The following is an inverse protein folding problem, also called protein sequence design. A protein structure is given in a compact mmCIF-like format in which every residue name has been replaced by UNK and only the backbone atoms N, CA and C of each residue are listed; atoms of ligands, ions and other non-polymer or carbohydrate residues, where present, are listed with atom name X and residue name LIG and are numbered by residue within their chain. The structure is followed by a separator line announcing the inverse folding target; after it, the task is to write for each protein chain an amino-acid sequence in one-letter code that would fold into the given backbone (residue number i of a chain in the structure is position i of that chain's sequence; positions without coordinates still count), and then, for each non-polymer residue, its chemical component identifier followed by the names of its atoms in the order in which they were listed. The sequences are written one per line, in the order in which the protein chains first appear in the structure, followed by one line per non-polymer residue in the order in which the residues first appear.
data_IF_237420843160
#
_entry.id   IF_237420843160
#
_cell.length_a   1.000
_cell.length_b   1.000
_cell.length_c   1.000
_cell.angle_alpha   90.00
_cell.angle_beta   90.00
_cell.angle_gamma   90.00
#
_symmetry.space_group_name_H-M   'P 1'
#
loop_
_entity.id
_entity.type
_entity.pdbx_description
1 polymer ?
#
# COMPACT_ATOMS: atom_id res chain seq x y z
N UNK A 1 25.53 -12.65 -8.58
CA UNK A 1 25.54 -12.73 -7.27
C UNK A 1 25.06 -10.78 -7.39
N UNK A 2 23.89 -10.60 -7.28
CA UNK A 2 22.75 -9.98 -7.84
C UNK A 2 23.11 -8.72 -6.05
N UNK A 3 23.60 -8.27 -6.36
CA UNK A 3 24.12 -7.08 -5.77
C UNK A 3 22.53 -6.37 -4.92
N UNK A 4 22.19 -6.97 -4.00
CA UNK A 4 20.93 -6.58 -3.80
C UNK A 4 20.94 -5.31 -2.74
N UNK A 5 20.58 -3.98 -3.42
CA UNK A 5 20.73 -2.73 -2.98
C UNK A 5 20.29 -2.68 -2.08
N UNK A 6 21.06 -2.86 -0.93
CA UNK A 6 20.34 -3.02 0.85
C UNK A 6 20.27 -1.53 0.98
N UNK A 7 18.76 -1.29 0.70
CA UNK A 7 18.13 0.67 1.18
C UNK A 7 18.45 0.28 2.79
N UNK A 8 19.20 1.26 3.11
CA UNK A 8 19.50 1.83 4.38
C UNK A 8 17.69 1.93 5.39
N UNK A 9 18.06 1.34 6.45
CA UNK A 9 16.14 1.41 7.19
C UNK A 9 15.76 3.06 7.00
N UNK A 10 15.02 3.05 6.81
CA UNK A 10 14.50 4.67 6.96
C UNK A 10 13.60 4.95 8.61
N UNK A 11 13.50 6.09 8.89
CA UNK A 11 12.91 6.29 10.20
C UNK A 11 11.79 7.55 9.91
N UNK A 12 10.64 7.81 9.86
CA UNK A 12 10.15 9.13 9.61
C UNK A 12 8.51 8.85 10.65
N UNK A 13 8.08 10.42 10.89
CA UNK A 13 7.07 10.63 11.29
C UNK A 13 5.90 10.91 10.66
N UNK A 14 4.91 10.47 10.99
CA UNK A 14 3.93 10.50 9.78
C UNK A 14 2.66 10.88 10.26
N UNK A 15 2.68 11.37 11.51
CA UNK A 15 1.68 12.73 12.11
C UNK A 15 2.35 13.90 11.66
N UNK A 16 1.19 15.17 11.19
CA UNK A 16 1.58 16.41 11.44
C UNK A 16 2.40 16.94 12.94
N UNK A 17 3.19 17.29 13.07
CA UNK A 17 4.21 17.82 14.41
C UNK A 17 3.13 18.75 15.26
N UNK A 18 2.90 18.60 16.14
CA UNK A 18 1.96 19.66 16.74
C UNK A 18 1.48 18.71 18.60
N UNK A 19 0.16 19.19 18.50
CA UNK A 19 -0.29 18.90 20.07
C UNK A 19 -1.19 17.99 19.56
N UNK A 20 -1.36 16.60 20.17
CA UNK A 20 -2.66 15.44 19.66
C UNK A 20 -2.48 14.19 20.74
N UNK A 21 -3.21 13.71 20.69
CA UNK A 21 -3.28 12.44 21.55
C UNK A 21 -2.29 11.17 21.27
N UNK A 22 -1.68 11.26 19.79
CA UNK A 22 -0.95 10.00 19.44
C UNK A 22 -0.21 10.77 18.56
N UNK A 23 1.12 10.30 18.34
CA UNK A 23 2.22 10.60 17.27
C UNK A 23 2.36 9.24 16.97
N UNK A 24 2.64 9.09 15.59
CA UNK A 24 3.06 8.02 14.48
C UNK A 24 4.76 7.81 14.20
N UNK A 25 5.33 6.83 13.92
CA UNK A 25 6.70 7.18 13.83
C UNK A 25 6.30 5.19 12.64
N UNK A 26 7.24 5.88 11.53
CA UNK A 26 7.38 4.18 11.02
C UNK A 26 8.93 4.55 11.04
N UNK A 27 9.03 2.56 11.22
CA UNK A 27 10.08 2.71 10.79
C UNK A 27 10.47 0.94 9.64
N UNK A 28 11.14 1.66 8.65
CA UNK A 28 11.28 0.87 7.25
C UNK A 28 12.82 -0.27 6.74
N UNK A 29 12.87 -1.23 6.27
CA UNK A 29 13.93 -1.51 5.65
C UNK A 29 14.33 -2.70 6.53
N UNK A 30 15.41 -3.37 6.30
CA UNK A 30 15.95 -4.38 6.53
C UNK A 30 16.38 -4.39 8.50
N UNK A 31 16.48 -3.90 8.63
CA UNK A 31 17.17 -3.56 10.20
C UNK A 31 15.94 -3.07 10.81
N UNK A 32 14.84 -2.61 10.33
CA UNK A 32 14.01 -2.66 11.22
C UNK A 32 13.60 -2.28 12.01
N UNK A 33 13.23 -3.90 12.51
CA UNK A 33 12.80 -4.51 13.71
C UNK A 33 13.95 -4.70 14.75
N UNK A 34 15.70 -4.82 14.59
CA UNK A 34 16.94 -4.51 14.80
C UNK A 34 16.87 -3.39 15.90
N UNK A 35 16.59 -2.15 15.12
CA UNK A 35 17.28 -1.10 15.52
C UNK A 35 15.37 -0.52 16.38
N UNK A 36 14.39 -1.44 16.19
CA UNK A 36 13.80 -0.81 17.21
C UNK A 36 13.83 -1.74 18.34
N UNK A 37 14.32 -2.84 18.50
CA UNK A 37 14.42 -3.57 19.43
C UNK A 37 15.30 -3.24 20.57
N UNK A 38 16.11 -2.27 20.42
CA UNK A 38 17.05 -1.61 20.98
C UNK A 38 16.94 -0.41 21.81
N UNK A 39 16.12 -0.45 21.44
CA UNK A 39 15.21 0.81 22.31
C UNK A 39 13.87 0.33 23.29
N UNK A 40 13.34 -0.52 22.92
CA UNK A 40 11.81 -1.14 23.23
C UNK A 40 12.01 -1.92 24.08
N UNK A 41 11.09 -1.83 24.85
CA UNK A 41 11.04 -3.49 25.92
C UNK A 41 9.59 -3.30 25.74
N UNK A 42 9.14 -4.61 25.44
CA UNK A 42 8.17 -4.89 25.17
C UNK A 42 7.33 -5.66 26.62
N UNK A 43 6.42 -6.18 26.41
CA UNK A 43 5.25 -6.70 28.09
C UNK A 43 5.72 -8.18 26.95
N UNK A 44 5.54 -8.92 27.37
CA UNK A 44 6.10 -10.42 27.18
C UNK A 44 6.61 -11.03 25.22
N UNK A 45 7.70 -9.48 24.98
CA UNK A 45 8.15 -10.08 24.18
C UNK A 45 9.54 -9.32 24.51
N UNK A 46 10.35 -10.26 23.95
CA UNK A 46 11.25 -9.64 24.53
C UNK A 46 12.53 -9.45 22.65
N UNK A 47 11.89 -10.25 21.89
CA UNK A 47 12.75 -9.82 20.42
C UNK A 47 11.48 -9.74 19.66
N UNK A 48 11.67 -8.53 19.08
CA UNK A 48 11.24 -8.04 18.07
C UNK A 48 11.09 -9.12 16.41
N UNK A 49 12.26 -9.71 16.69
CA UNK A 49 12.54 -10.49 15.55
C UNK A 49 11.49 -11.67 15.49
N UNK A 50 10.78 -12.39 16.86
CA UNK A 50 10.40 -13.18 16.88
C UNK A 50 8.43 -12.79 17.01
N UNK A 51 8.49 -11.56 16.70
CA UNK A 51 7.32 -10.67 16.78
C UNK A 51 6.51 -11.92 15.38
N UNK A 52 5.22 -12.28 15.56
CA UNK A 52 4.10 -12.27 14.39
C UNK A 52 4.09 -10.85 13.84
N UNK A 53 3.86 -10.93 12.40
CA UNK A 53 3.17 -10.14 11.40
C UNK A 53 2.10 -9.39 12.20
N UNK A 54 1.45 -8.43 11.73
CA UNK A 54 0.12 -7.76 12.31
C UNK A 54 -0.07 -7.96 13.32
N UNK A 55 0.67 -7.78 14.47
CA UNK A 55 -0.11 -7.93 15.31
C UNK A 55 0.47 -6.62 16.38
N UNK A 56 -0.05 -6.12 16.90
CA UNK A 56 0.19 -4.81 18.87
C UNK A 56 0.96 -5.39 19.34
N UNK A 57 2.20 -4.84 19.83
CA UNK A 57 3.06 -5.40 20.90
C UNK A 57 2.91 -3.87 21.86
N UNK A 58 2.38 -4.17 23.09
CA UNK A 58 2.67 -3.09 24.26
C UNK A 58 3.87 -3.17 24.91
N UNK A 59 4.46 -2.14 24.86
CA UNK A 59 5.49 -1.68 26.24
C UNK A 59 6.04 -0.09 26.11
N UNK A 60 7.33 0.19 26.53
CA UNK A 60 7.89 0.94 26.67
C UNK A 60 9.03 1.12 26.08
N UNK A 61 9.34 2.67 25.69
CA UNK A 61 10.55 3.42 25.04
C UNK A 61 11.68 3.51 25.79
N UNK A 62 12.89 3.13 26.05
CA UNK A 62 14.22 3.75 26.91
C UNK A 62 15.49 4.36 26.07
N UNK A 63 15.86 5.20 26.81
CA UNK A 63 16.92 5.36 26.67
C UNK A 63 18.23 5.80 27.53
N UNK A 64 18.83 5.04 27.72
CA UNK A 64 19.98 4.90 28.62
C UNK A 64 19.61 4.82 30.14
N UNK A 65 18.11 4.07 30.27
CA UNK A 65 17.37 3.40 31.13
C UNK A 65 16.63 4.35 32.17
N UNK A 66 16.30 5.77 31.03
CA UNK A 66 15.28 6.15 31.65
C UNK A 66 14.09 5.90 30.61
N UNK A 67 12.58 6.05 31.30
CA UNK A 67 11.85 5.51 30.10
C UNK A 67 11.75 6.88 29.32
N UNK A 68 11.13 7.06 28.48
CA UNK A 68 10.84 7.91 27.50
C UNK A 68 9.36 8.17 27.25
N UNK A 69 8.77 6.62 27.05
CA UNK A 69 7.18 6.89 26.71
C UNK A 69 6.79 5.36 26.42
N UNK A 70 5.20 5.32 26.82
CA UNK A 70 4.64 4.08 26.95
C UNK A 70 4.13 3.95 25.36
N UNK A 71 4.02 2.96 24.62
CA UNK A 71 3.79 2.74 23.48
C UNK A 71 3.18 1.24 22.81
N UNK A 72 2.34 1.69 21.68
CA UNK A 72 2.04 0.60 21.03
C UNK A 72 2.71 0.06 19.46
N UNK A 73 3.40 -0.72 19.73
CA UNK A 73 3.79 -1.13 17.80
C UNK A 73 2.99 -2.02 17.23
N UNK A 74 3.22 -1.99 16.06
CA UNK A 74 2.85 -2.77 15.34
C UNK A 74 3.83 -3.10 13.93
N UNK A 75 4.26 -4.59 13.96
CA UNK A 75 5.05 -5.40 13.83
C UNK A 75 4.87 -5.82 12.01
N UNK A 76 4.60 -5.53 10.95
CA UNK A 76 4.19 -5.78 9.66
C UNK A 76 5.63 -6.10 8.74
N UNK A 77 5.65 -7.31 8.33
CA UNK A 77 6.65 -8.14 7.07
C UNK A 77 6.79 -8.38 5.77
N UNK A 78 7.76 -7.79 5.22
CA UNK A 78 8.03 -7.66 4.09
C UNK A 78 6.83 -7.39 2.68
N UNK A 79 6.16 -8.31 2.24
CA UNK A 79 5.50 -8.54 0.90
C UNK A 79 3.89 -8.47 1.44
N UNK A 80 3.66 -8.09 3.30
CA UNK A 80 2.36 -7.81 3.37
C UNK A 80 2.46 -6.31 4.24
N UNK A 81 3.56 -5.83 3.67
CA UNK A 81 3.74 -4.51 4.52
C UNK A 81 3.52 -2.86 3.46
N UNK A 82 2.89 -1.85 4.23
CA UNK A 82 2.66 -0.96 2.97
C UNK A 82 4.23 -0.74 2.31
N UNK A 83 5.39 -0.80 2.34
CA UNK A 83 6.60 -0.58 1.54
C UNK A 83 7.06 -1.98 0.76
N UNK A 84 6.83 -3.16 1.23
CA UNK A 84 7.35 -4.24 0.68
C UNK A 84 8.64 -4.57 1.81
N UNK A 85 8.81 -3.74 3.10
CA UNK A 85 10.23 -4.16 3.46
C UNK A 85 9.47 -4.82 4.89
N UNK A 86 10.39 -5.12 5.80
CA UNK A 86 9.79 -4.85 7.27
C UNK A 86 9.98 -3.49 8.12
N UNK A 87 8.68 -3.54 8.43
CA UNK A 87 7.67 -2.36 9.06
C UNK A 87 7.78 -2.06 10.30
N UNK A 88 8.20 -1.28 10.80
CA UNK A 88 7.94 -0.61 12.72
C UNK A 88 7.52 0.32 12.84
N UNK A 89 5.43 -0.03 12.63
CA UNK A 89 4.97 1.44 13.28
C UNK A 89 4.65 1.55 14.59
N UNK A 90 5.34 2.62 14.85
CA UNK A 90 5.41 3.14 16.99
C UNK A 90 4.28 4.19 17.21
N UNK A 91 3.30 4.10 17.65
CA UNK A 91 2.61 4.45 18.30
C UNK A 91 2.38 5.43 19.46
N UNK A 92 2.93 6.56 19.99
CA UNK A 92 3.62 7.40 21.05
C UNK A 92 2.28 8.32 21.68
N UNK A 93 2.39 8.76 22.63
CA UNK A 93 2.06 10.16 22.55
C UNK A 93 2.32 11.14 22.22
N UNK A 94 1.22 12.02 21.48
CA UNK A 94 1.25 12.80 20.19
C UNK A 94 1.73 14.22 20.96
N UNK A 95 2.84 14.42 22.05
CA UNK A 95 3.27 15.72 22.39
C UNK A 95 4.71 15.84 21.91
N UNK A 96 5.14 16.98 21.10
CA UNK A 96 5.80 17.33 20.32
C UNK A 96 7.29 16.52 20.29
N UNK A 97 7.61 16.90 21.97
CA UNK A 97 9.11 16.68 22.73
C UNK A 97 8.86 15.02 22.91
N UNK A 98 8.17 14.13 23.01
CA UNK A 98 7.99 13.09 23.01
C UNK A 98 8.64 12.11 21.40
N UNK A 99 7.51 12.51 20.76
CA UNK A 99 7.79 11.93 19.38
C UNK A 99 8.84 12.48 18.89
N UNK A 100 9.65 13.66 19.13
CA UNK A 100 10.89 13.42 18.46
C UNK A 100 11.60 13.29 19.43
N UNK A 101 11.93 12.99 20.50
CA UNK A 101 12.58 12.20 21.44
C UNK A 101 13.14 10.84 21.13
N UNK A 102 11.91 9.93 20.21
CA UNK A 102 11.84 8.71 19.81
C UNK A 102 12.28 8.73 18.77
N UNK A 103 12.28 9.67 17.73
CA UNK A 103 13.06 9.70 16.11
C UNK A 103 14.18 9.57 16.17
N UNK A 104 14.76 10.81 17.43
CA UNK A 104 16.20 11.09 17.47
C UNK A 104 17.02 9.75 17.83
N UNK A 105 16.40 9.13 18.94
CA UNK A 105 16.70 7.42 19.61
C UNK A 105 16.62 6.56 18.14
N UNK A 106 16.03 6.60 17.73
CA UNK A 106 15.85 5.72 16.54
C UNK A 106 17.12 5.99 15.35
N UNK A 107 17.09 7.14 15.25
CA UNK A 107 18.04 7.37 14.19
C UNK A 107 19.65 7.02 14.90
N UNK A 108 19.81 7.76 16.03
CA UNK A 108 20.75 7.42 16.75
C UNK A 108 21.30 5.87 16.74
N UNK A 109 20.52 4.91 16.76
CA UNK A 109 20.06 3.53 16.85
C UNK A 109 20.70 2.74 15.21
N UNK A 110 20.36 3.47 14.46
CA UNK A 110 20.66 3.07 12.97
C UNK A 110 19.86 3.44 11.68
N UNK A 111 18.60 4.16 11.78
CA UNK A 111 17.66 4.52 11.17
C UNK A 111 18.08 5.52 10.34
N UNK A 112 17.85 5.67 9.47
CA UNK A 112 18.27 7.57 8.59
C UNK A 112 16.38 8.39 8.43
N UNK A 113 16.97 9.49 9.24
CA UNK A 113 15.64 10.34 9.51
C UNK A 113 15.34 10.80 7.41
N UNK A 114 14.24 10.18 7.85
CA UNK A 114 13.00 10.92 5.96
C UNK A 114 11.87 11.48 6.39
N UNK A 115 11.64 12.36 5.01
CA UNK A 115 10.03 12.58 5.20
C UNK A 115 9.41 11.55 5.20
N UNK A 116 8.29 11.83 5.29
CA UNK A 116 7.00 10.69 5.01
C UNK A 116 6.99 10.05 3.88
N UNK A 117 6.84 10.56 3.19
CA UNK A 117 7.06 10.70 1.42
C UNK A 117 7.72 9.77 0.92
N UNK A 118 8.70 9.49 1.74
CA UNK A 118 10.21 8.64 1.16
C UNK A 118 9.48 7.13 1.59
N UNK A 119 8.43 7.06 2.29
CA UNK A 119 7.86 5.66 2.40
C UNK A 119 6.98 5.05 1.48
N UNK A 120 5.94 6.27 0.84
CA UNK A 120 5.54 5.78 -0.48
C UNK A 120 6.43 5.60 -1.86
N UNK A 121 7.49 6.13 -1.55
CA UNK A 121 8.75 6.02 -2.64
C UNK A 121 9.29 4.70 -2.63
N UNK A 122 9.34 4.07 -1.70
CA UNK A 122 9.39 2.51 -1.24
C UNK A 122 8.82 1.56 -1.50
N UNK A 123 7.35 1.96 -1.26
CA UNK A 123 6.20 1.00 -2.00
C UNK A 123 6.09 0.69 -3.51
N UNK A 124 6.74 2.49 -4.28
CA UNK A 124 7.03 2.50 -5.67
C UNK A 124 7.48 1.32 -5.94
N UNK A 125 8.94 1.92 -5.04
CA UNK A 125 10.29 0.96 -6.03
C UNK A 125 10.61 -0.87 -5.43
N UNK A 126 8.66 -1.16 -4.52
CA UNK A 126 8.97 -2.33 -4.71
C UNK A 126 7.64 -3.02 -4.99
N UNK A 127 7.53 -2.35 -6.13
CA UNK A 127 6.31 -2.60 -7.38
C UNK A 127 4.54 -3.02 -6.54
N UNK A 128 4.60 -2.13 -5.30
CA UNK A 128 3.66 -2.44 -4.22
C UNK A 128 2.44 -1.54 -4.81
N UNK A 129 3.11 -0.56 -5.60
CA UNK A 129 1.91 0.53 -6.25
C UNK A 129 2.55 0.60 -7.50
N UNK A 130 1.65 1.22 -8.98
CA UNK A 130 2.22 1.85 -9.37
C UNK A 130 2.11 3.18 -9.45
N UNK A 131 2.46 4.25 -10.47
CA UNK A 131 2.77 5.37 -10.64
C UNK A 131 2.04 6.07 -10.17
N UNK A 132 0.29 5.93 -11.19
CA UNK A 132 -0.93 6.62 -10.81
C UNK A 132 -1.67 6.41 -9.50
N UNK A 133 -1.37 5.40 -8.96
CA UNK A 133 -1.75 4.94 -7.52
C UNK A 133 -1.05 5.72 -6.25
N UNK A 134 0.20 5.84 -6.71
CA UNK A 134 1.49 6.56 -5.87
C UNK A 134 0.61 8.47 -5.79
N UNK A 135 0.74 8.64 -7.08
CA UNK A 135 0.20 10.35 -7.41
C UNK A 135 -1.34 10.29 -6.83
N UNK A 136 -1.99 9.50 -6.54
CA UNK A 136 -3.12 9.42 -6.04
C UNK A 136 -3.22 9.59 -5.09
N UNK A 137 -2.19 8.80 -4.05
CA UNK A 137 -2.04 9.23 -2.99
C UNK A 137 -1.38 10.24 -2.30
N UNK A 138 -0.34 10.78 -2.63
CA UNK A 138 0.02 12.22 -2.30
C UNK A 138 -1.27 13.35 -2.62
N UNK A 139 -2.40 13.16 -3.49
CA UNK A 139 -3.29 14.12 -3.53
C UNK A 139 -4.03 13.91 -2.48
N UNK A 140 -4.21 12.42 -1.92
CA UNK A 140 -5.44 11.96 -0.91
C UNK A 140 -5.12 13.21 0.18
N UNK A 141 -4.19 13.28 0.51
CA UNK A 141 -3.59 14.30 1.69
C UNK A 141 -3.97 15.77 1.32
N UNK A 142 -4.57 16.31 0.16
CA UNK A 142 -4.54 17.30 -0.01
C UNK A 142 -5.78 17.99 -0.36
N UNK A 143 -6.71 17.11 -0.50
CA UNK A 143 -8.68 16.49 -1.38
C UNK A 143 -9.22 17.49 -0.13
N UNK A 144 -9.81 18.37 -0.89
CA UNK A 144 -10.61 19.24 -0.18
C UNK A 144 -12.01 19.08 -0.55
N UNK A 145 -13.00 18.11 -1.85
CA UNK A 145 -14.07 18.27 -2.08
C UNK A 145 -14.64 16.67 -2.13
N UNK A 146 -15.41 16.58 -1.78
CA UNK A 146 -15.92 14.88 -1.80
C UNK A 146 -15.97 14.07 -2.82
N UNK A 147 -16.09 14.87 -4.12
CA UNK A 147 -15.86 14.08 -5.36
C UNK A 147 -14.45 13.97 -5.67
N UNK A 148 -13.48 14.96 -5.21
CA UNK A 148 -12.36 14.81 -5.47
C UNK A 148 -11.80 13.66 -4.44
N UNK A 149 -12.48 13.78 -3.18
CA UNK A 149 -11.47 12.81 -2.81
C UNK A 149 -12.51 11.18 -3.08
N UNK A 150 -13.33 10.72 -3.59
CA UNK A 150 -14.20 9.70 -4.53
C UNK A 150 -12.90 9.40 -5.59
N UNK A 151 -12.78 10.54 -6.38
CA UNK A 151 -11.74 9.59 -7.66
C UNK A 151 -10.56 9.81 -7.15
N UNK A 152 -9.77 10.14 -6.18
CA UNK A 152 -8.48 9.90 -5.83
C UNK A 152 -8.27 8.45 -5.25
N UNK A 153 -9.55 8.32 -4.34
CA UNK A 153 -9.84 6.30 -4.21
C UNK A 153 -10.06 5.67 -4.70
N UNK A 154 -10.54 6.20 -5.65
CA UNK A 154 -10.81 5.28 -6.85
C UNK A 154 -9.39 5.11 -7.79
N UNK A 155 -8.79 5.79 -7.85
CA UNK A 155 -7.72 6.09 -8.57
C UNK A 155 -6.38 4.86 -7.76
N UNK A 156 -6.19 5.65 -6.48
CA UNK A 156 -5.53 4.64 -5.44
C UNK A 156 -5.77 3.05 -5.12
N UNK A 157 -6.83 2.53 -5.48
CA UNK A 157 -7.52 1.61 -5.71
C UNK A 157 -7.38 1.02 -7.64
N UNK A 158 -6.50 1.64 -7.92
CA UNK A 158 -6.03 1.00 -9.41
C UNK A 158 -7.16 0.96 -10.47
N UNK A 159 -8.00 1.29 -10.33
CA UNK A 159 -9.32 1.74 -10.90
C UNK A 159 -8.74 2.38 -12.36
N UNK A 160 -8.26 3.18 -12.63
CA UNK A 160 -7.52 3.54 -13.99
C UNK A 160 -6.25 3.16 -14.24
N UNK A 161 -5.42 2.61 -13.47
CA UNK A 161 -4.37 1.68 -13.37
C UNK A 161 -4.84 0.32 -14.76
N UNK A 162 -5.75 -0.48 -14.23
CA UNK A 162 -6.60 -1.24 -14.76
C UNK A 162 -7.14 -0.93 -15.89
N UNK A 163 -7.92 0.20 -15.98
CA UNK A 163 -8.30 0.72 -17.60
C UNK A 163 -7.59 0.62 -18.29
N UNK A 164 -6.16 1.44 -18.20
CA UNK A 164 -4.86 1.77 -19.35
C UNK A 164 -4.44 0.36 -19.53
N UNK A 165 -4.22 -0.73 -18.36
CA UNK A 165 -3.39 -1.83 -18.91
C UNK A 165 -4.76 -2.82 -20.11
N UNK A 166 -6.14 -2.74 -19.59
CA UNK A 166 -6.99 -2.91 -20.54
C UNK A 166 -7.22 -2.38 -21.86
N UNK A 167 -6.92 -1.30 -22.20
CA UNK A 167 -6.92 -0.64 -23.27
C UNK A 167 -5.22 -0.67 -24.05
N UNK A 168 -4.15 -0.95 -23.49
CA UNK A 168 -2.90 -1.35 -23.78
C UNK A 168 -2.97 -2.70 -24.67
N UNK A 169 -3.60 -3.46 -23.65
CA UNK A 169 -4.25 -5.01 -24.18
C UNK A 169 -4.46 -4.93 -25.32
N UNK A 170 -5.43 -4.37 -25.81
CA UNK A 170 -6.33 -4.06 -26.82
C UNK A 170 -5.62 -3.56 -28.15
N UNK A 171 -4.58 -2.56 -27.79
CA UNK A 171 -3.69 -2.23 -28.54
C UNK A 171 -2.76 -3.20 -29.06
N UNK A 172 -1.90 -3.88 -28.31
CA UNK A 172 -1.51 -5.30 -28.90
C UNK A 172 -1.81 -6.08 -29.32
N UNK A 173 -3.15 -6.59 -29.06
CA UNK A 173 -3.84 -7.42 -29.87
C UNK A 173 -3.98 -7.09 -31.18
N UNK A 174 -4.47 -5.63 -31.37
CA UNK A 174 -4.58 -4.92 -33.20
C UNK A 174 -3.07 -4.78 -33.68
N UNK A 175 -2.28 -4.93 -32.89
CA UNK A 175 -0.77 -4.76 -33.53
C UNK A 175 -0.42 -5.94 -34.02
N UNK A 176 -0.86 -7.07 -32.92
CA UNK A 176 -0.14 -8.90 -33.67
C UNK A 176 -0.99 -8.85 -34.88
N UNK A 177 -2.16 -8.64 -35.02
CA UNK A 177 -3.35 -9.27 -35.72
C UNK A 177 -3.02 -8.33 -37.19
N UNK A 178 -2.08 -7.06 -37.33
CA UNK A 178 -1.80 -6.58 -38.14
C UNK A 178 -0.62 -6.78 -38.95
N UNK A 179 0.24 -7.54 -37.79
CA UNK A 179 2.01 -8.02 -38.00
C UNK A 179 1.48 -9.30 -38.69
N UNK A 180 0.40 -10.40 -38.35
CA UNK A 180 0.32 -11.72 -38.88
C UNK A 180 -0.48 -11.14 -40.80
N UNK A 181 -1.23 -10.33 -40.77
CA UNK A 181 -1.58 -10.21 -41.83
C UNK A 181 -0.53 -9.79 -43.32
N UNK A 182 1.02 -9.33 -42.51
CA UNK A 182 2.02 -9.34 -43.16
C UNK A 182 2.87 -10.33 -43.76
N UNK A 183 2.29 -11.67 -43.53
CA UNK A 183 3.05 -12.72 -43.43
C UNK A 183 2.42 -13.87 -44.07
N UNK A 184 1.75 -13.84 -44.88
CA UNK A 184 0.85 -14.62 -45.88
C UNK A 184 -0.51 -14.96 -45.44
N UNK A 185 -1.30 -15.15 -45.97
CA UNK A 185 -2.87 -15.70 -46.08
C UNK A 185 -3.58 -16.75 -45.13
N UNK A 186 -3.58 -15.95 -43.77
CA UNK A 186 -4.93 -17.06 -43.09
C UNK A 186 -5.87 -16.33 -42.58
N UNK A 187 -6.96 -17.69 -42.44
CA UNK A 187 -8.47 -16.85 -42.34
C UNK A 187 -8.71 -16.62 -41.14
N UNK A 188 -9.91 -15.79 -40.82
CA UNK A 188 -9.99 -14.83 -39.38
C UNK A 188 -10.01 -15.63 -38.35
N UNK A 189 -9.00 -15.42 -36.96
CA UNK A 189 -9.23 -15.81 -36.15
C UNK A 189 -10.43 -15.09 -35.05
N UNK A 190 -11.06 -16.19 -34.61
CA UNK A 190 -12.17 -16.45 -34.08
C UNK A 190 -12.48 -15.16 -32.39
N UNK A 191 -13.19 -14.49 -32.06
CA UNK A 191 -12.92 -13.94 -30.93
C UNK A 191 -13.05 -14.39 -29.95
N UNK A 192 -11.96 -13.51 -28.66
CA UNK A 192 -11.17 -14.37 -27.70
C UNK A 192 -12.40 -14.86 -26.86
N UNK A 193 -12.08 -16.13 -26.29
CA UNK A 193 -12.72 -16.79 -25.16
C UNK A 193 -12.90 -15.92 -24.23
N UNK A 194 -14.31 -16.09 -23.37
CA UNK A 194 -14.75 -15.75 -22.22
C UNK A 194 -13.87 -16.48 -21.23
N UNK A 195 -13.17 -15.26 -20.44
CA UNK A 195 -12.91 -16.17 -18.71
C UNK A 195 -11.21 -16.53 -19.07
N UNK A 196 -10.19 -15.75 -18.61
CA UNK A 196 -9.15 -16.09 -18.21
C UNK A 196 -8.83 -15.79 -16.21
N UNK A 197 -7.99 -16.62 -15.52
CA UNK A 197 -7.32 -16.22 -14.78
C UNK A 197 -5.81 -15.52 -14.93
N UNK A 198 -5.75 -14.34 -13.68
CA UNK A 198 -4.51 -14.13 -13.45
C UNK A 198 -3.76 -13.71 -12.12
N UNK A 199 -2.79 -14.55 -11.70
CA UNK A 199 -2.52 -14.82 -10.18
C UNK A 199 -3.23 -15.59 -9.06
N UNK A 200 -4.35 -16.57 -10.01
CA UNK A 200 -4.99 -17.08 -8.56
C UNK A 200 -6.23 -16.16 -8.03
N UNK A 201 -6.73 -15.18 -8.59
CA UNK A 201 -7.94 -14.65 -8.46
C UNK A 201 -8.53 -14.53 -9.40
N UNK A 202 -9.48 -15.95 -9.73
CA UNK A 202 -10.82 -15.48 -10.59
C UNK A 202 -11.87 -14.36 -10.23
N UNK A 203 -11.68 -13.87 -11.69
CA UNK A 203 -12.09 -12.32 -12.09
C UNK A 203 -13.74 -13.13 -12.43
N UNK A 204 -14.52 -13.31 -11.83
CA UNK A 204 -16.12 -13.45 -12.86
C UNK A 204 -16.59 -12.36 -12.63
N UNK A 205 -16.96 -12.26 -14.53
CA UNK A 205 -17.61 -10.71 -14.28
C UNK A 205 -19.14 -11.00 -14.00
N UNK A 206 -19.11 -10.39 -12.88
CA UNK A 206 -20.70 -10.57 -12.94
C UNK A 206 -21.63 -9.22 -13.09
N UNK A 207 -22.90 -9.58 -14.29
CA UNK A 207 -23.46 -8.40 -14.54
C UNK A 207 -24.57 -7.86 -13.50
N UNK A 208 -24.17 -7.43 -12.44
CA UNK A 208 -25.12 -7.32 -11.13
C UNK A 208 -24.41 -5.68 -10.72
N UNK A 209 -24.94 -4.83 -10.98
CA UNK A 209 -25.23 -3.61 -10.52
C UNK A 209 -26.28 -3.36 -9.51
N UNK A 210 -25.34 -3.60 -8.39
CA UNK A 210 -25.98 -3.44 -6.49
C UNK A 210 -27.00 -2.07 -6.20
N UNK A 211 -26.96 -1.30 -7.31
CA UNK A 211 -27.36 -0.11 -7.25
C UNK A 211 -28.63 0.30 -8.01
N UNK A 212 -29.29 -0.97 -8.54
CA UNK A 212 -30.59 -0.90 -9.28
C UNK A 212 -31.45 -2.35 -8.88
N UNK A 213 -32.46 -2.37 -7.73
CA UNK A 213 -32.97 -3.36 -7.17
C UNK A 213 -34.19 -3.84 -8.22
N UNK A 214 -34.62 -2.82 -9.14
CA UNK A 214 -35.53 -3.35 -10.14
C UNK A 214 -34.82 -3.24 -11.22
N UNK A 215 -34.58 -4.88 -12.38
CA UNK A 215 -34.27 -4.57 -13.67
C UNK A 215 -35.33 -4.33 -14.76
N UNK A 216 -36.45 -4.32 -14.47
CA UNK A 216 -37.50 -4.21 -15.32
C UNK A 216 -37.68 -2.59 -15.72
N UNK A 217 -37.20 -2.00 -15.05
CA UNK A 217 -37.11 -0.33 -15.35
C UNK A 217 -35.40 -0.28 -16.42
N UNK A 218 -36.18 0.27 -17.88
CA UNK A 218 -35.00 0.19 -18.60
C UNK A 218 -34.11 1.80 -18.52
N UNK A 219 -34.30 3.04 -17.33
CA UNK A 219 -34.03 4.05 -17.43
C UNK A 219 -33.34 3.67 -16.02
N UNK A 220 -32.93 2.74 -15.38
CA UNK A 220 -32.46 2.38 -14.21
C UNK A 220 -31.49 1.88 -14.95
N UNK A 221 -30.95 1.02 -15.89
CA UNK A 221 -30.62 0.15 -16.41
C UNK A 221 -29.47 1.50 -17.56
N UNK A 222 -30.00 2.08 -17.57
CA UNK A 222 -29.15 3.03 -18.91
C UNK A 222 -28.28 4.01 -17.78
N UNK A 223 -28.72 4.29 -16.76
CA UNK A 223 -27.98 5.29 -15.49
C UNK A 223 -27.33 5.07 -14.94
N UNK A 224 -26.77 3.24 -15.06
CA UNK A 224 -25.32 2.58 -14.19
C UNK A 224 -24.06 2.88 -14.47
N UNK A 225 -23.60 3.77 -13.81
CA UNK A 225 -22.20 4.17 -14.32
C UNK A 225 -20.93 3.11 -14.57
N UNK A 226 -21.29 1.89 -14.04
CA UNK A 226 -19.61 0.69 -13.47
C UNK A 226 -20.60 -0.18 -14.08
N UNK A 227 -20.14 -1.22 -14.89
CA UNK A 227 -19.87 -2.53 -14.49
C UNK A 227 -19.09 -2.93 -13.27
N UNK A 228 -19.32 -2.86 -11.99
CA UNK A 228 -18.22 -3.31 -10.89
C UNK A 228 -17.63 -4.24 -11.08
N UNK A 229 -16.29 -4.57 -11.30
CA UNK A 229 -15.43 -5.48 -10.95
C UNK A 229 -15.30 -6.12 -9.42
N UNK A 230 -16.45 -7.03 -8.71
CA UNK A 230 -16.52 -7.46 -7.40
C UNK A 230 -15.05 -8.13 -6.83
N UNK A 231 -14.49 -8.16 -6.40
CA UNK A 231 -13.40 -8.65 -6.38
C UNK A 231 -13.75 -9.62 -4.70
N UNK A 232 -13.88 -11.03 -4.49
CA UNK A 232 -14.06 -11.74 -3.61
C UNK A 232 -13.31 -11.94 -2.80
N UNK A 233 -12.96 -11.87 -1.76
CA UNK A 233 -11.98 -12.12 -0.63
C UNK A 233 -12.06 -13.97 -0.46
N UNK A 234 -10.93 -14.27 -0.58
CA UNK A 234 -10.85 -15.49 0.06
C UNK A 234 -10.43 -15.74 1.68
N UNK A 235 -11.87 -16.29 2.19
CA UNK A 235 -11.79 -16.51 3.71
C UNK A 235 -11.10 -17.40 3.74
#
# INVERSE_FOLDING_TARGET
MEMMNKHKTIVSIVTPLGEGGIGKIIVSGHDALSIVNKVFQGKGIADLNQAASHKLYYGHVYDKGERIDEIILNVMRQEDSFTGEDVVEINCHGGIRVVMRIYELLQSSGAEGVEWDSLLQRSFENDKIDFIQKEAFQELIHARTKLGLKVLLDQYGGSLSGALQQGLEIIEGIRQSLLVKNNENTPPLSPPLEGGEVGGVKVKLSSKCDLCPDRSIPACVEACPNKAMVYEDRG
#
